data_IF_780682605320
#
_entry.id   IF_780682605320
#
_cell.length_a   1.000
_cell.length_b   1.000
_cell.length_c   1.000
_cell.angle_alpha   90.00
_cell.angle_beta   90.00
_cell.angle_gamma   90.00
#
_symmetry.space_group_name_H-M   'P 1'
#
loop_
_entity.id
_entity.type
_entity.pdbx_description
1 polymer ?
#
# COMPACT_ATOMS: atom_id res chain seq x y z
N UNK A 1 11.50 27.35 -6.92
CA UNK A 1 12.48 26.50 -6.63
C UNK A 1 13.76 26.21 -8.08
N UNK A 2 13.28 25.64 -8.86
CA UNK A 2 14.43 25.54 -10.28
C UNK A 2 15.27 26.84 -10.21
N UNK A 3 14.85 28.02 -10.36
CA UNK A 3 15.62 29.23 -10.33
C UNK A 3 16.81 29.28 -9.33
N UNK A 4 16.72 28.27 -8.24
CA UNK A 4 17.92 28.27 -7.10
C UNK A 4 18.40 27.15 -7.05
N UNK A 5 17.74 26.11 -7.24
CA UNK A 5 18.58 24.50 -7.64
C UNK A 5 18.89 24.11 -8.49
N UNK A 6 18.83 25.03 -9.59
CA UNK A 6 18.36 24.44 -11.09
C UNK A 6 17.95 23.23 -11.43
N UNK A 7 18.33 22.76 -12.58
CA UNK A 7 17.29 21.69 -13.35
C UNK A 7 16.95 20.24 -12.46
N UNK A 8 15.56 19.73 -12.80
CA UNK A 8 15.59 18.26 -11.96
C UNK A 8 16.80 17.53 -11.98
N UNK A 9 17.39 17.11 -11.83
CA UNK A 9 17.93 15.26 -11.63
C UNK A 9 16.91 14.71 -13.40
N UNK A 10 18.23 13.46 -14.14
CA UNK A 10 17.86 13.02 -14.65
C UNK A 10 16.95 11.58 -13.84
N UNK A 11 15.90 10.84 -14.25
CA UNK A 11 15.72 10.01 -13.46
C UNK A 11 17.04 8.67 -13.87
N UNK A 12 17.17 8.12 -12.64
CA UNK A 12 17.72 7.24 -12.18
C UNK A 12 17.41 6.06 -11.52
N UNK A 13 17.89 4.75 -11.70
CA UNK A 13 17.60 3.66 -10.03
C UNK A 13 18.64 3.41 -9.95
N UNK A 14 18.74 3.40 -8.66
CA UNK A 14 18.18 3.94 -7.60
C UNK A 14 17.89 5.94 -7.78
N UNK A 15 17.04 5.92 -7.20
CA UNK A 15 16.55 7.28 -7.45
C UNK A 15 16.94 8.20 -7.03
N UNK A 16 18.56 8.17 -6.29
CA UNK A 16 18.81 9.25 -5.01
C UNK A 16 19.05 10.57 -5.48
N UNK A 17 19.38 10.79 -6.71
CA UNK A 17 19.72 12.57 -7.22
C UNK A 17 17.87 13.06 -6.93
N UNK A 18 16.34 11.93 -7.24
CA UNK A 18 16.03 12.76 -7.14
C UNK A 18 15.42 12.65 -5.22
N UNK A 19 15.80 11.84 -4.98
CA UNK A 19 15.40 12.38 -2.90
C UNK A 19 16.19 13.54 -2.61
N UNK A 20 17.56 13.88 -2.81
CA UNK A 20 18.79 14.71 -2.66
C UNK A 20 18.00 16.08 -3.02
N UNK A 21 17.86 16.09 -4.53
CA UNK A 21 16.77 17.20 -5.14
C UNK A 21 15.28 17.75 -3.90
N UNK A 22 14.42 16.93 -3.79
CA UNK A 22 13.45 17.30 -3.02
C UNK A 22 13.94 17.78 -1.43
N UNK A 23 15.12 17.14 -0.67
CA UNK A 23 15.15 17.38 0.24
C UNK A 23 16.11 18.80 0.45
N UNK A 24 16.63 19.01 -0.65
CA UNK A 24 17.59 20.24 -0.68
C UNK A 24 16.19 21.35 -1.11
N UNK A 25 15.12 21.41 -2.16
CA UNK A 25 13.96 21.73 -1.91
C UNK A 25 13.14 22.68 -0.82
N UNK A 26 12.79 21.24 0.06
CA UNK A 26 12.42 21.55 0.90
C UNK A 26 13.60 22.51 2.09
N UNK A 27 15.07 22.32 2.55
CA UNK A 27 15.73 23.01 3.41
C UNK A 27 16.09 24.24 2.69
N UNK A 28 16.37 24.74 1.51
CA UNK A 28 16.83 25.70 0.80
C UNK A 28 15.54 26.33 0.35
N UNK A 29 14.18 25.82 0.57
CA UNK A 29 13.52 27.47 -0.37
C UNK A 29 12.01 27.36 0.33
N UNK A 30 11.35 25.98 0.72
CA UNK A 30 10.15 25.85 1.52
C UNK A 30 10.18 25.92 2.61
N UNK A 31 11.40 25.69 3.25
CA UNK A 31 10.84 25.98 5.15
C UNK A 31 11.21 27.52 4.79
N UNK A 32 12.53 27.92 4.83
CA UNK A 32 12.70 29.17 5.23
C UNK A 32 12.03 30.26 4.20
N UNK A 33 11.30 30.36 3.32
CA UNK A 33 10.66 31.22 2.32
C UNK A 33 9.42 30.91 2.37
N UNK A 34 8.77 30.04 2.33
CA UNK A 34 7.32 29.74 2.26
C UNK A 34 5.87 28.99 3.82
N UNK A 35 7.28 28.62 4.38
CA UNK A 35 7.38 28.30 6.30
C UNK A 35 5.64 27.73 6.07
N UNK A 36 5.21 27.00 5.15
CA UNK A 36 3.69 25.80 5.13
C UNK A 36 3.93 25.63 6.44
N UNK A 37 2.32 25.90 7.21
CA UNK A 37 1.69 24.95 8.33
C UNK A 37 1.75 23.58 8.65
N UNK A 38 2.00 22.63 6.94
CA UNK A 38 1.59 21.66 7.06
C UNK A 38 2.76 21.19 5.41
N UNK A 39 3.81 20.39 5.13
CA UNK A 39 4.68 20.44 4.10
C UNK A 39 4.41 18.21 3.87
N UNK A 40 3.92 18.28 2.98
CA UNK A 40 4.01 16.63 2.39
C UNK A 40 5.25 16.40 1.60
N UNK A 41 6.64 16.01 2.24
CA UNK A 41 7.79 15.47 1.47
C UNK A 41 7.44 14.19 0.99
N UNK A 42 7.95 13.55 -0.29
CA UNK A 42 7.41 12.07 -0.70
C UNK A 42 9.28 11.90 -1.22
N UNK A 43 9.36 10.51 -0.93
CA UNK A 43 10.44 9.94 -1.71
C UNK A 43 10.07 8.65 -2.86
N UNK A 44 10.37 8.96 -3.82
CA UNK A 44 10.17 7.64 -4.50
C UNK A 44 11.41 6.45 -4.44
N UNK A 45 12.44 6.35 -3.38
CA UNK A 45 13.08 5.33 -2.56
C UNK A 45 12.19 5.07 -1.31
N UNK A 46 12.09 3.60 -0.99
CA UNK A 46 13.02 2.48 -1.82
C UNK A 46 12.00 1.86 -3.02
N UNK A 47 11.28 2.58 -3.30
CA UNK A 47 9.94 2.13 -3.97
C UNK A 47 10.80 1.54 -5.53
N UNK A 48 11.40 2.24 -6.22
CA UNK A 48 12.14 2.17 -7.38
C UNK A 48 13.44 1.22 -7.54
N UNK A 49 14.11 1.25 -6.42
CA UNK A 49 15.05 0.46 -6.01
C UNK A 49 14.27 -1.15 -6.09
N UNK A 50 13.18 -1.07 -5.20
CA UNK A 50 12.67 -2.28 -4.93
C UNK A 50 11.78 -3.18 -6.21
N UNK A 51 11.08 -2.22 -7.61
CA UNK A 51 10.92 -2.82 -8.02
C UNK A 51 11.65 -2.99 -9.00
N UNK A 52 13.19 -2.66 -9.09
CA UNK A 52 14.15 -2.92 -10.78
C UNK A 52 15.34 -3.53 -10.34
N UNK A 53 15.52 -3.80 -8.79
CA UNK A 53 16.81 -3.89 -8.20
C UNK A 53 16.61 -5.00 -7.42
N UNK A 54 15.50 -5.33 -6.99
CA UNK A 54 15.13 -6.15 -5.91
C UNK A 54 15.20 -6.07 -4.48
N UNK A 55 14.34 -6.76 -4.06
CA UNK A 55 14.27 -6.45 -2.31
C UNK A 55 15.78 -6.92 -1.85
N UNK A 56 16.22 -5.82 -0.92
CA UNK A 56 17.44 -6.42 -0.24
C UNK A 56 18.35 -6.70 -0.69
N UNK A 57 18.71 -6.32 -2.28
CA UNK A 57 20.16 -6.00 -2.81
C UNK A 57 20.91 -4.74 -2.34
N UNK A 58 22.22 -4.51 -3.18
CA UNK A 58 22.92 -3.77 -2.53
C UNK A 58 22.20 -2.09 -2.90
N UNK A 59 21.93 -2.05 -4.01
CA UNK A 59 21.60 -0.84 -4.42
C UNK A 59 20.09 -0.66 -4.47
N UNK A 60 19.09 -1.48 -3.88
CA UNK A 60 18.32 -1.33 -3.25
C UNK A 60 18.80 -0.59 -1.82
N UNK A 61 19.41 -1.46 -0.79
CA UNK A 61 19.96 -1.20 0.26
C UNK A 61 20.95 0.54 0.27
N UNK A 62 21.07 0.59 -0.96
CA UNK A 62 22.37 1.95 -1.29
C UNK A 62 20.84 2.75 -1.28
N UNK A 63 20.10 2.70 -1.80
CA UNK A 63 18.92 3.41 -1.94
C UNK A 63 17.95 4.16 -0.34
N UNK A 64 17.93 3.09 0.49
CA UNK A 64 17.72 3.01 2.09
C UNK A 64 18.98 3.98 2.93
N UNK A 65 19.48 3.63 2.49
CA UNK A 65 21.04 4.28 3.21
C UNK A 65 21.02 6.03 2.99
N UNK A 66 20.47 6.31 1.90
CA UNK A 66 20.64 7.45 0.84
C UNK A 66 19.29 8.33 1.52
N UNK A 67 18.07 7.61 1.51
CA UNK A 67 17.06 7.80 2.11
C UNK A 67 17.32 8.75 3.76
N UNK A 68 17.61 7.48 4.28
CA UNK A 68 17.74 7.95 5.72
C UNK A 68 18.85 8.96 5.98
N UNK A 69 19.60 9.04 4.89
CA UNK A 69 20.88 10.25 5.11
C UNK A 69 20.08 11.95 4.72
N UNK A 70 19.27 11.71 3.78
CA UNK A 70 18.68 12.48 3.73
C UNK A 70 17.55 13.41 4.35
N UNK A 71 16.75 11.97 5.16
CA UNK A 71 15.93 12.58 6.19
C UNK A 71 16.64 12.63 7.54
N UNK A 72 17.48 12.25 7.46
CA UNK A 72 18.66 12.90 9.08
C UNK A 72 18.96 14.45 8.83
N UNK A 73 19.65 14.98 7.38
CA UNK A 73 19.49 16.44 7.31
C UNK A 73 18.35 17.04 7.52
N UNK A 74 17.55 16.70 7.42
CA UNK A 74 15.78 17.75 8.08
C UNK A 74 16.26 17.76 9.52
N UNK A 75 16.19 16.22 9.79
CA UNK A 75 16.12 16.54 11.69
C UNK A 75 17.52 17.25 11.99
N UNK A 76 18.40 17.66 11.58
CA UNK A 76 19.55 17.98 11.61
C UNK A 76 19.06 19.44 11.28
N UNK A 77 18.54 19.79 10.58
CA UNK A 77 18.06 21.02 10.48
C UNK A 77 17.05 21.47 11.10
N UNK A 78 15.96 20.60 11.79
CA UNK A 78 15.42 21.09 12.45
C UNK A 78 15.64 21.40 14.20
N UNK A 79 16.96 20.68 14.39
CA UNK A 79 17.47 21.14 15.68
C UNK A 79 18.43 22.10 15.81
N UNK A 80 18.49 22.79 14.86
CA UNK A 80 19.38 24.01 14.66
C UNK A 80 18.65 25.28 14.37
N UNK A 81 17.48 25.32 14.45
CA UNK A 81 16.60 26.04 14.21
C UNK A 81 15.28 26.42 14.79
N UNK A 82 15.13 27.45 15.23
CA UNK A 82 14.33 28.10 16.17
C UNK A 82 12.45 27.38 15.79
N UNK A 83 12.58 27.73 14.71
CA UNK A 83 11.15 26.78 13.90
C UNK A 83 11.17 25.71 13.99
N UNK A 84 12.26 24.87 13.62
CA UNK A 84 12.07 23.53 13.91
C UNK A 84 12.10 23.21 15.24
N UNK A 85 12.04 23.49 16.31
CA UNK A 85 11.63 23.27 17.72
C UNK A 85 9.95 23.11 18.12
N UNK A 86 9.17 23.40 17.07
CA UNK A 86 7.50 23.53 16.90
C UNK A 86 7.42 22.80 15.72
N UNK A 87 8.20 21.87 15.11
CA UNK A 87 8.08 21.32 13.78
C UNK A 87 7.55 19.63 14.31
N UNK A 88 6.51 19.40 14.10
CA UNK A 88 6.12 17.82 14.54
C UNK A 88 6.45 17.22 12.83
N UNK A 89 7.21 15.64 12.99
CA UNK A 89 7.48 15.06 12.40
C UNK A 89 6.74 13.57 11.90
N UNK A 90 6.31 13.41 10.77
CA UNK A 90 5.30 11.85 10.56
C UNK A 90 6.09 11.22 9.52
N UNK A 91 6.79 10.52 9.52
CA UNK A 91 7.44 9.41 8.52
C UNK A 91 6.43 8.47 8.35
N UNK A 92 6.34 7.81 6.86
CA UNK A 92 5.38 6.77 6.88
C UNK A 92 5.74 6.36 5.21
N UNK A 93 5.85 4.74 5.28
CA UNK A 93 5.37 4.47 3.83
C UNK A 93 3.80 3.93 3.48
N UNK A 94 3.22 3.97 2.29
CA UNK A 94 2.08 3.92 1.86
C UNK A 94 1.75 2.33 1.85
N UNK A 95 3.35 1.59 1.35
CA UNK A 95 3.11 0.13 1.38
C UNK A 95 4.31 -0.33 1.72
N UNK A 96 4.36 -1.88 1.63
CA UNK A 96 5.80 -2.96 1.45
C UNK A 96 5.22 -3.04 -0.06
N UNK A 97 6.36 -4.41 -0.17
CA UNK A 97 6.17 -4.94 -1.52
C UNK A 97 6.75 -6.44 -1.29
N UNK A 98 6.13 -7.24 -1.99
CA UNK A 98 7.09 -8.96 -2.16
C UNK A 98 8.19 -8.69 -3.99
N UNK A 99 8.57 -10.12 -3.42
CA UNK A 99 9.40 -10.56 -4.68
C UNK A 99 8.56 -10.93 -5.46
N UNK A 100 9.04 -10.56 -6.76
CA UNK A 100 8.04 -10.97 -8.01
C UNK A 100 8.50 -12.63 -8.44
N UNK A 101 7.98 -13.40 -8.47
CA UNK A 101 8.64 -14.97 -8.99
C UNK A 101 7.39 -15.70 -10.34
N UNK A 102 8.51 -16.50 -11.01
CA UNK A 102 7.74 -16.24 -12.30
C UNK A 102 7.91 -15.51 -13.09
N UNK A 103 7.45 -16.03 -14.35
CA UNK A 103 7.44 -15.31 -15.95
C UNK A 103 5.45 -14.32 -15.27
N UNK A 104 4.89 -13.21 -16.19
CA UNK A 104 4.13 -12.81 -15.83
C UNK A 104 2.69 -14.26 -16.38
N UNK A 105 1.89 -14.15 -15.64
CA UNK A 105 0.64 -15.17 -16.04
C UNK A 105 0.12 -14.87 -17.69
N UNK A 106 -0.10 -13.53 -17.94
CA UNK A 106 -0.87 -13.82 -18.78
C UNK A 106 -2.52 -13.61 -18.59
N UNK A 107 -2.94 -13.09 -17.89
CA UNK A 107 -4.47 -13.49 -17.29
C UNK A 107 -5.35 -13.10 -19.00
N UNK A 108 -4.93 -12.11 -19.80
CA UNK A 108 -6.07 -11.76 -20.30
C UNK A 108 -5.91 -12.85 -21.25
N UNK A 109 -4.86 -13.60 -22.08
CA UNK A 109 -4.56 -14.43 -23.03
C UNK A 109 -5.23 -15.86 -22.21
N UNK A 110 -5.20 -16.52 -21.45
CA UNK A 110 -5.75 -17.10 -20.27
C UNK A 110 -7.17 -17.37 -20.60
N UNK A 111 -7.60 -16.14 -20.48
CA UNK A 111 -9.08 -16.13 -20.78
C UNK A 111 -9.22 -15.94 -22.13
N UNK A 112 -8.84 -15.79 -23.09
CA UNK A 112 -9.24 -15.61 -24.21
C UNK A 112 -9.16 -17.19 -24.68
N UNK A 113 -7.89 -17.99 -24.34
CA UNK A 113 -8.21 -19.35 -24.62
C UNK A 113 -9.05 -19.99 -24.06
N UNK A 114 -9.66 -19.55 -22.69
CA UNK A 114 -11.50 -20.00 -22.48
C UNK A 114 -11.98 -19.81 -22.64
N UNK A 115 -12.20 -18.80 -24.20
CA UNK A 115 -13.32 -18.39 -24.89
C UNK A 115 -13.80 -16.75 -24.74
N UNK A 116 -13.51 -16.23 -24.03
CA UNK A 116 -13.84 -15.09 -23.44
C UNK A 116 -13.17 -14.09 -24.20
N UNK A 117 -13.79 -12.66 -24.35
CA UNK A 117 -13.70 -12.13 -24.98
C UNK A 117 -12.71 -10.71 -24.20
N UNK A 118 -11.66 -10.37 -24.39
CA UNK A 118 -11.03 -9.06 -23.66
C UNK A 118 -10.46 -8.16 -23.97
N UNK A 119 -10.73 -6.90 -24.19
CA UNK A 119 -10.67 -5.77 -24.32
C UNK A 119 -10.05 -4.64 -23.48
N UNK A 120 -9.73 -3.40 -23.97
CA UNK A 120 -9.15 -2.26 -23.30
C UNK A 120 -10.50 -2.15 -22.39
N UNK A 121 -11.42 -1.81 -22.94
CA UNK A 121 -12.57 -1.58 -21.99
C UNK A 121 -13.97 -2.42 -22.17
N UNK A 122 -14.81 -2.69 -21.54
CA UNK A 122 -15.94 -3.70 -21.51
C UNK A 122 -16.79 -2.97 -22.69
N UNK A 123 -16.84 -1.46 -22.93
CA UNK A 123 -17.62 -0.33 -23.87
C UNK A 123 -17.99 -1.35 -25.05
N UNK A 124 -16.75 -1.81 -25.74
CA UNK A 124 -17.13 -2.16 -27.47
C UNK A 124 -17.84 -3.93 -27.17
N UNK A 125 -18.43 -4.69 -26.12
CA UNK A 125 -18.71 -5.19 -26.39
C UNK A 125 -17.68 -6.75 -25.95
N UNK A 126 -16.77 -6.66 -25.29
CA UNK A 126 -16.08 -7.28 -24.50
C UNK A 126 -16.57 -7.99 -23.53
N UNK A 127 -16.17 -9.04 -23.31
CA UNK A 127 -16.95 -9.84 -21.92
C UNK A 127 -15.89 -9.17 -20.96
N UNK A 128 -14.68 -8.79 -20.47
CA UNK A 128 -13.51 -8.39 -19.56
C UNK A 128 -12.94 -7.37 -20.04
N UNK A 129 -12.89 -6.54 -19.20
CA UNK A 129 -11.49 -5.55 -19.33
C UNK A 129 -10.13 -5.63 -18.12
N UNK A 130 -9.32 -5.62 -18.12
CA UNK A 130 -8.40 -5.94 -16.91
C UNK A 130 -7.85 -4.89 -16.39
N UNK A 131 -7.83 -4.54 -15.33
CA UNK A 131 -6.56 -3.12 -14.77
C UNK A 131 -5.88 -4.20 -13.29
N UNK A 132 -4.75 -4.42 -13.53
CA UNK A 132 -4.00 -5.49 -12.47
C UNK A 132 -2.51 -5.63 -12.58
N UNK A 133 -1.47 -5.90 -11.85
CA UNK A 133 -0.54 -6.42 -11.80
C UNK A 133 -0.57 -7.76 -11.04
N UNK A 134 -0.09 -7.32 -9.70
CA UNK A 134 0.01 -8.60 -8.60
C UNK A 134 -1.16 -8.52 -7.99
N UNK A 135 -2.19 -7.35 -7.76
CA UNK A 135 -3.47 -7.10 -7.55
C UNK A 135 -4.29 -6.25 -8.36
N UNK A 136 -5.68 -5.93 -8.53
CA UNK A 136 -6.47 -5.46 -8.82
C UNK A 136 -7.48 -5.55 -9.65
N UNK A 137 -7.89 -5.38 -10.23
CA UNK A 137 -9.81 -5.65 -10.50
C UNK A 137 -9.93 -6.28 -12.39
N UNK A 138 -10.87 -6.88 -12.31
CA UNK A 138 -11.66 -6.97 -13.72
C UNK A 138 -13.00 -6.75 -14.06
N UNK A 139 -13.15 -5.92 -14.87
CA UNK A 139 -14.43 -5.45 -15.33
C UNK A 139 -15.04 -6.15 -16.33
N UNK A 140 -16.54 -6.43 -16.20
CA UNK A 140 -17.22 -7.61 -16.64
C UNK A 140 -18.39 -6.52 -17.58
N UNK A 141 -18.84 -7.34 -18.49
CA UNK A 141 -19.49 -6.26 -19.71
C UNK A 141 -20.82 -6.51 -19.20
N UNK A 142 -21.10 -4.99 -18.83
CA UNK A 142 -23.03 -4.64 -17.91
C UNK A 142 -23.15 -5.34 -16.82
N UNK A 143 -21.79 -5.75 -15.78
CA UNK A 143 -21.83 -6.04 -14.45
C UNK A 143 -22.81 -7.47 -14.61
N UNK A 144 -22.47 -8.46 -15.64
CA UNK A 144 -23.35 -9.44 -16.33
C UNK A 144 -23.30 -10.16 -14.96
N UNK A 145 -24.27 -10.75 -13.96
CA UNK A 145 -23.95 -11.86 -12.65
C UNK A 145 -23.67 -13.02 -13.30
N UNK A 146 -24.17 -13.46 -14.44
CA UNK A 146 -23.95 -15.16 -14.86
C UNK A 146 -22.48 -15.25 -15.67
N UNK A 147 -21.38 -14.16 -16.51
CA UNK A 147 -20.53 -13.88 -16.61
C UNK A 147 -19.81 -13.54 -15.55
N UNK A 148 -19.74 -12.75 -14.70
CA UNK A 148 -19.11 -13.00 -13.37
C UNK A 148 -18.98 -14.12 -12.83
N UNK A 149 -20.23 -14.61 -12.44
CA UNK A 149 -19.84 -16.27 -12.03
C UNK A 149 -19.29 -17.31 -12.71
N UNK A 150 -19.46 -17.28 -14.42
CA UNK A 150 -18.09 -18.16 -15.05
C UNK A 150 -16.64 -17.21 -15.09
N UNK A 151 -16.20 -16.04 -15.15
CA UNK A 151 -15.12 -15.92 -14.75
C UNK A 151 -14.44 -15.66 -14.01
N UNK A 152 -15.19 -16.28 -12.61
CA UNK A 152 -14.99 -16.42 -11.27
C UNK A 152 -14.60 -17.77 -10.85
N UNK A 153 -15.48 -18.34 -11.71
CA UNK A 153 -15.32 -20.64 -11.73
C UNK A 153 -13.92 -20.43 -12.69
N UNK A 154 -13.72 -19.76 -13.52
CA UNK A 154 -12.23 -20.04 -14.19
C UNK A 154 -11.30 -19.62 -13.53
N UNK A 155 -10.90 -18.31 -13.15
CA UNK A 155 -10.06 -18.25 -11.73
C UNK A 155 -9.90 -19.24 -10.91
N UNK A 156 -10.88 -19.47 -10.01
CA UNK A 156 -10.78 -20.04 -9.04
C UNK A 156 -10.00 -21.50 -9.33
N UNK A 157 -9.78 -22.07 -10.85
CA UNK A 157 -9.58 -23.54 -11.27
C UNK A 157 -7.71 -22.90 -11.54
N UNK A 158 -7.05 -21.79 -10.94
CA UNK A 158 -6.16 -21.35 -11.93
C UNK A 158 -4.82 -21.61 -10.69
N UNK A 159 -4.02 -22.19 -10.90
CA UNK A 159 -2.75 -22.10 -10.25
C UNK A 159 -2.17 -20.75 -8.92
N UNK A 160 -2.23 -19.77 -10.01
CA UNK A 160 -1.63 -18.61 -9.53
C UNK A 160 -2.73 -17.65 -8.71
N UNK A 161 -4.01 -18.07 -8.81
CA UNK A 161 -5.13 -17.11 -8.32
C UNK A 161 -5.19 -17.39 -6.80
N UNK A 162 -4.97 -16.21 -6.68
CA UNK A 162 -5.62 -15.79 -4.57
C UNK A 162 -6.74 -15.43 -4.48
N UNK A 163 -7.18 -14.64 -3.26
CA UNK A 163 -8.33 -13.98 -2.84
C UNK A 163 -8.89 -13.45 -3.92
N UNK A 164 -10.21 -13.78 -4.22
CA UNK A 164 -11.13 -13.16 -5.28
C UNK A 164 -12.36 -12.02 -4.36
N UNK A 165 -12.61 -11.43 -5.14
CA UNK A 165 -13.69 -10.63 -4.56
C UNK A 165 -14.88 -9.89 -5.14
N UNK A 166 -16.14 -9.85 -4.40
CA UNK A 166 -17.07 -9.51 -5.47
C UNK A 166 -18.03 -8.57 -4.71
N UNK A 167 -19.23 -7.82 -5.43
CA UNK A 167 -19.62 -6.52 -4.30
C UNK A 167 -20.27 -7.15 -2.94
N UNK A 168 -20.67 -8.30 -3.19
CA UNK A 168 -21.82 -9.02 -2.64
C UNK A 168 -21.41 -10.61 -1.64
N UNK A 169 -19.71 -10.72 -2.48
CA UNK A 169 -19.16 -12.29 -1.88
C UNK A 169 -19.94 -13.43 -2.26
N UNK A 170 -20.47 -13.14 -3.41
CA UNK A 170 -21.52 -13.95 -4.05
C UNK A 170 -20.26 -15.21 -4.75
N UNK A 171 -20.73 -16.79 -5.10
CA UNK A 171 -19.82 -17.43 -5.83
C UNK A 171 -18.34 -18.34 -5.40
N UNK A 172 -18.02 -18.09 -4.08
CA UNK A 172 -16.77 -18.69 -3.12
C UNK A 172 -15.83 -17.30 -3.45
N UNK A 173 -16.16 -16.28 -3.43
CA UNK A 173 -15.60 -14.98 -3.21
C UNK A 173 -15.90 -14.09 -2.05
N UNK A 174 -14.66 -13.50 -1.28
CA UNK A 174 -14.91 -11.91 -0.18
C UNK A 174 -15.88 -11.23 -0.69
N UNK A 175 -16.15 -10.24 0.07
CA UNK A 175 -17.08 -9.22 -0.19
C UNK A 175 -16.02 -7.95 -0.87
N UNK A 176 -16.32 -7.03 -1.35
CA UNK A 176 -15.65 -5.66 -1.28
C UNK A 176 -16.07 -5.24 -0.36
N UNK A 177 -16.72 -4.89 0.59
CA UNK A 177 -16.66 -4.35 1.91
C UNK A 177 -15.86 -4.53 2.97
N UNK A 178 -15.69 -6.07 2.97
CA UNK A 178 -14.42 -6.94 4.05
C UNK A 178 -13.11 -6.39 3.45
N UNK A 179 -12.63 -6.09 2.24
CA UNK A 179 -11.68 -4.73 1.66
C UNK A 179 -11.11 -3.40 1.73
N UNK A 180 -12.88 -2.73 1.58
CA UNK A 180 -12.78 -1.56 2.00
C UNK A 180 -12.55 -0.68 0.46
N UNK A 181 -13.34 -1.59 -0.44
CA UNK A 181 -13.42 -0.87 -1.80
C UNK A 181 -14.95 -0.66 -2.41
N UNK A 182 -15.54 -0.69 -1.81
CA UNK A 182 -17.26 0.19 -1.77
C UNK A 182 -17.13 1.10 -2.73
N UNK A 183 -17.43 1.14 -4.02
CA UNK A 183 -17.22 2.24 -4.87
C UNK A 183 -17.73 2.05 -6.23
N UNK A 184 -18.07 3.05 -6.48
CA UNK A 184 -18.86 3.19 -7.79
C UNK A 184 -17.79 2.28 -8.84
N UNK A 185 -16.54 2.39 -9.17
CA UNK A 185 -15.32 2.64 -9.63
C UNK A 185 -14.91 0.93 -9.55
N UNK A 186 -15.35 0.46 -8.50
CA UNK A 186 -14.74 -1.26 -8.10
C UNK A 186 -15.16 -2.04 -9.52
N UNK A 187 -14.31 -2.65 -9.20
CA UNK A 187 -14.24 -4.01 -10.43
C UNK A 187 -15.43 -4.82 -10.01
N UNK A 188 -15.86 -5.13 -11.00
CA UNK A 188 -16.86 -6.69 -10.98
C UNK A 188 -17.16 -7.86 -10.22
N UNK A 189 -14.65 -7.99 -10.53
CA UNK A 189 -14.21 -8.83 -9.73
C UNK A 189 -13.09 -8.32 -9.10
N UNK A 190 -12.94 -8.06 -8.23
CA UNK A 190 -11.27 -7.65 -7.26
C UNK A 190 -10.33 -9.57 -7.32
N UNK A 191 -9.28 -9.04 -7.39
CA UNK A 191 -8.41 -10.29 -7.83
C UNK A 191 -7.28 -9.67 -6.58
N UNK A 192 -6.80 -10.20 -6.05
CA UNK A 192 -5.23 -10.52 -5.56
C UNK A 192 -4.45 -11.89 -6.11
N UNK A 193 -3.51 -12.01 -6.87
CA UNK A 193 -2.28 -13.06 -7.03
C UNK A 193 -2.06 -13.59 -5.89
N UNK A 194 -1.81 -15.58 -6.02
CA UNK A 194 -1.05 -16.17 -5.35
C UNK A 194 0.61 -15.12 -4.67
N UNK A 195 0.14 -15.44 -3.61
CA UNK A 195 1.97 -14.59 -2.65
C UNK A 195 2.21 -15.88 -1.70
N UNK A 196 3.23 -16.01 -1.07
CA UNK A 196 3.50 -16.57 -0.14
C UNK A 196 4.93 -15.95 0.91
N UNK A 197 5.25 -17.10 1.80
CA UNK A 197 6.20 -16.75 2.70
C UNK A 197 7.83 -17.29 1.94
N UNK A 198 8.12 -17.15 0.73
CA UNK A 198 9.20 -17.70 0.16
C UNK A 198 9.94 -16.58 0.26
N UNK A 199 11.54 -17.20 0.46
CA UNK A 199 12.60 -15.98 0.65
C UNK A 199 13.44 -15.73 -0.78
N UNK A 200 13.55 -14.56 -0.78
CA UNK A 200 14.54 -14.24 -2.03
C UNK A 200 15.87 -14.47 -1.83
N UNK A 201 16.86 -14.23 -3.02
CA UNK A 201 18.21 -14.79 -2.74
C UNK A 201 19.13 -13.88 -1.50
N UNK A 202 18.31 -12.63 -1.67
CA UNK A 202 19.17 -11.64 -0.53
C UNK A 202 18.22 -11.87 1.06
N UNK A 203 17.81 -13.02 1.14
CA UNK A 203 17.10 -13.39 2.87
C UNK A 203 16.15 -12.74 3.19
N UNK A 204 15.15 -12.00 2.26
CA UNK A 204 14.02 -11.12 2.49
C UNK A 204 12.51 -12.03 2.14
N UNK A 205 11.56 -12.45 2.97
CA UNK A 205 10.62 -12.95 2.82
C UNK A 205 9.63 -12.48 2.32
N UNK A 206 8.73 -13.03 1.49
CA UNK A 206 7.27 -12.54 0.77
C UNK A 206 7.90 -12.62 -0.93
N UNK A 207 7.17 -13.66 -1.54
CA UNK A 207 7.11 -13.82 -2.94
C UNK A 207 5.41 -13.86 -3.70
N UNK A 208 5.64 -13.15 -4.98
CA UNK A 208 3.57 -13.22 -5.63
C UNK A 208 4.00 -13.55 -7.04
N UNK A 209 3.19 -14.27 -6.73
CA UNK A 209 2.87 -14.12 -9.11
C UNK A 209 2.20 -12.97 -9.18
N UNK A 210 2.27 -12.75 -10.97
CA UNK A 210 2.02 -11.39 -11.21
C UNK A 210 1.53 -11.18 -12.55
N UNK A 211 1.00 -10.62 -12.78
CA UNK A 211 0.94 -10.24 -14.62
C UNK A 211 1.24 -9.37 -15.13
N UNK A 212 2.30 -8.48 -14.46
CA UNK A 212 3.03 -6.95 -15.35
C UNK A 212 4.32 -7.79 -15.84
N UNK A 213 4.25 -6.90 -17.39
CA UNK A 213 5.08 -7.13 -18.38
C UNK A 213 6.23 -5.88 -18.26
N UNK A 214 6.17 -5.43 -17.11
CA UNK A 214 7.03 -4.09 -17.10
C UNK A 214 8.06 -4.04 -15.76
N UNK A 215 7.95 -4.97 -14.72
CA UNK A 215 8.69 -5.86 -14.16
C UNK A 215 9.42 -6.55 -13.88
N UNK A 216 10.71 -6.70 -13.77
CA UNK A 216 11.22 -8.23 -13.97
C UNK A 216 11.38 -9.02 -13.33
N UNK A 217 11.61 -10.32 -12.63
CA UNK A 217 11.59 -11.59 -11.67
C UNK A 217 12.62 -11.40 -10.65
N UNK A 218 12.28 -11.51 -9.91
CA UNK A 218 13.45 -11.12 -8.69
C UNK A 218 12.90 -9.82 -8.30
N UNK A 219 12.82 -8.52 -9.10
CA UNK A 219 11.97 -7.44 -8.83
C UNK A 219 10.61 -7.31 -7.59
N UNK A 220 10.44 -6.20 -7.20
CA UNK A 220 9.49 -5.71 -6.27
C UNK A 220 8.14 -5.67 -7.03
N UNK A 221 6.82 -6.26 -6.31
CA UNK A 221 5.83 -5.64 -6.76
C UNK A 221 4.77 -5.70 -5.48
N UNK A 222 3.56 -4.87 -5.49
CA UNK A 222 2.62 -4.59 -4.12
C UNK A 222 1.60 -4.40 -4.57
N UNK A 223 0.65 -4.49 -3.86
CA UNK A 223 -0.81 -3.89 -3.94
C UNK A 223 -1.99 -5.25 -3.97
N UNK A 224 -1.00 -6.05 -3.45
CA UNK A 224 -1.96 -7.27 -2.84
C UNK A 224 -2.25 -7.34 -1.48
N UNK A 225 -2.79 -8.92 -0.61
CA UNK A 225 -2.98 -8.44 0.79
C UNK A 225 -1.65 -9.41 1.44
N UNK A 226 -0.38 -9.78 0.95
CA UNK A 226 -0.04 -10.00 1.87
C UNK A 226 0.31 -9.16 3.27
N UNK A 227 0.73 -10.03 4.14
CA UNK A 227 1.78 -9.01 5.49
C UNK A 227 2.93 -8.47 5.44
N UNK A 228 3.91 -8.32 4.37
CA UNK A 228 4.64 -7.69 4.21
C UNK A 228 4.19 -6.43 2.94
N UNK A 229 3.35 -6.79 2.57
CA UNK A 229 2.88 -5.59 1.79
C UNK A 229 2.20 -4.38 2.70
N UNK A 230 0.93 -4.62 3.49
CA UNK A 230 -0.12 -4.07 4.31
C UNK A 230 0.86 -3.70 5.65
N UNK A 231 1.77 -4.30 6.17
CA UNK A 231 2.82 -4.16 7.52
C UNK A 231 3.67 -3.22 7.09
N UNK A 232 3.27 -1.72 7.22
CA UNK A 232 4.72 -0.54 6.74
C UNK A 232 4.54 0.38 7.77
N UNK A 233 5.77 1.48 6.93
CA UNK A 233 6.55 2.54 8.62
C UNK A 233 5.41 3.69 8.48
N UNK A 234 5.64 3.25 9.82
CA UNK A 234 5.18 4.46 10.72
C UNK A 234 5.92 5.20 12.06
N UNK A 235 6.07 6.17 11.88
CA UNK A 235 7.06 6.81 13.01
C UNK A 235 6.53 8.70 13.13
N UNK A 236 6.50 9.04 14.45
CA UNK A 236 6.03 10.02 14.92
C UNK A 236 7.24 11.21 15.70
N UNK A 237 7.58 12.29 15.62
CA UNK A 237 8.17 12.79 16.49
C UNK A 237 7.70 14.45 16.53
N UNK A 238 8.23 15.34 17.92
CA UNK A 238 7.80 16.45 18.17
C UNK A 238 7.32 16.49 19.33
N UNK A 239 6.94 17.95 19.97
CA UNK A 239 6.48 18.21 21.48
C UNK A 239 5.24 17.13 21.52
N UNK A 240 4.07 17.05 20.50
CA UNK A 240 3.10 16.18 20.65
C UNK A 240 2.80 15.00 21.27
N UNK A 241 3.94 14.38 20.52
CA UNK A 241 4.29 12.86 20.56
C UNK A 241 5.34 12.61 21.87
N UNK A 242 4.45 11.29 22.38
CA UNK A 242 5.28 10.42 23.22
C UNK A 242 6.69 10.09 22.69
N UNK A 243 7.68 10.55 23.80
CA UNK A 243 9.30 10.21 23.04
C UNK A 243 9.14 8.74 23.68
N UNK A 244 10.16 7.55 22.82
CA UNK A 244 11.25 6.78 23.26
C UNK A 244 9.70 5.20 23.36
N UNK A 245 8.20 5.87 22.71
CA UNK A 245 7.34 5.05 22.66
C UNK A 245 6.70 4.07 21.73
N UNK A 246 7.10 2.73 21.43
CA UNK A 246 6.30 1.84 20.13
C UNK A 246 4.96 1.11 21.41
N UNK A 247 4.06 1.78 20.15
CA UNK A 247 2.75 1.68 19.70
C UNK A 247 2.38 -0.18 19.59
N UNK A 248 1.78 -1.02 20.43
CA UNK A 248 1.26 -2.03 20.41
C UNK A 248 0.05 -2.32 19.32
N UNK A 249 -0.86 -1.20 19.51
CA UNK A 249 -2.21 -1.30 18.53
C UNK A 249 -2.02 -1.32 16.94
N UNK A 250 -2.42 -2.13 16.61
CA UNK A 250 -3.05 -2.03 15.00
C UNK A 250 -2.96 -0.36 14.73
N UNK A 251 -2.86 -0.20 13.53
CA UNK A 251 -2.82 1.38 12.86
C UNK A 251 -2.89 1.31 11.14
N UNK A 252 -3.23 2.20 11.18
CA UNK A 252 -3.16 2.53 9.18
C UNK A 252 -3.43 3.57 9.17
N UNK A 253 -2.93 4.00 7.88
CA UNK A 253 -2.49 5.26 7.41
C UNK A 253 -3.81 6.28 7.51
N UNK A 254 -5.04 5.50 7.72
CA UNK A 254 -6.57 6.17 7.66
C UNK A 254 -6.73 7.30 8.85
N UNK A 255 -5.82 6.64 10.20
CA UNK A 255 -5.46 7.37 11.68
C UNK A 255 -4.81 8.77 10.84
N UNK A 256 -4.13 8.57 10.58
CA UNK A 256 -3.07 9.79 9.94
C UNK A 256 -3.67 11.26 10.30
N UNK A 257 -4.55 11.16 9.06
CA UNK A 257 -5.74 12.75 9.58
C UNK A 257 -6.08 13.28 10.45
N UNK A 258 -6.84 12.16 10.97
CA UNK A 258 -7.17 12.76 12.28
C UNK A 258 -6.55 12.92 13.34
N UNK A 259 -5.08 12.13 13.67
CA UNK A 259 -4.03 12.38 14.40
C UNK A 259 -4.02 13.72 14.16
N UNK A 260 -3.42 14.13 12.61
CA UNK A 260 -2.73 15.35 12.44
C UNK A 260 -4.07 17.05 12.89
N UNK A 261 -5.10 16.71 12.19
CA UNK A 261 -6.57 17.58 12.67
C UNK A 261 -6.35 17.88 14.26
N UNK A 262 -6.12 17.01 15.38
CA UNK A 262 -6.07 16.50 16.73
C UNK A 262 -5.12 17.71 17.02
N UNK A 263 -3.71 17.23 16.56
CA UNK A 263 -2.19 17.92 16.87
C UNK A 263 -2.33 19.47 16.70
N UNK A 264 -3.33 19.89 15.42
CA UNK A 264 -3.18 20.91 14.54
C UNK A 264 -4.36 21.96 15.68
N UNK A 265 -5.26 21.13 16.49
CA UNK A 265 -6.54 21.56 17.20
C UNK A 265 -7.80 22.09 16.09
N UNK A 266 -7.72 21.43 15.47
CA UNK A 266 -8.77 21.63 13.90
C UNK A 266 -9.72 20.48 14.35
N UNK A 267 -11.22 20.65 13.95
CA UNK A 267 -12.22 19.93 14.16
C UNK A 267 -12.08 18.73 12.88
N UNK A 268 -12.78 16.99 13.56
CA UNK A 268 -12.42 16.24 12.39
C UNK A 268 -13.69 15.74 11.76
N UNK A 269 -13.47 15.99 10.35
CA UNK A 269 -14.90 15.54 9.76
C UNK A 269 -15.62 14.35 9.90
N UNK A 270 -16.92 14.34 10.08
CA UNK A 270 -17.29 12.63 10.25
C UNK A 270 -16.83 11.79 9.04
N UNK A 271 -17.01 12.40 7.76
CA UNK A 271 -16.09 11.89 6.69
C UNK A 271 -14.48 11.01 7.02
N UNK A 272 -14.03 11.08 8.19
CA UNK A 272 -12.89 10.81 8.27
C UNK A 272 -13.07 9.59 9.17
N UNK A 273 -12.13 8.61 8.61
CA UNK A 273 -12.69 6.82 9.16
C UNK A 273 -12.20 6.41 9.95
N UNK A 274 -11.01 7.10 9.98
CA UNK A 274 -9.74 6.74 11.10
C UNK A 274 -9.99 7.55 12.78
N UNK A 275 -8.96 6.59 13.34
CA UNK A 275 -9.00 7.14 15.04
C UNK A 275 -7.96 7.93 15.02
N UNK A 276 -8.03 8.86 15.95
CA UNK A 276 -6.60 9.71 16.73
C UNK A 276 -5.96 8.52 17.37
N UNK A 277 -4.92 8.63 17.16
CA UNK A 277 -3.63 7.63 17.68
C UNK A 277 -3.23 8.28 19.05
N UNK A 278 -4.20 8.15 20.14
CA UNK A 278 -4.01 9.00 21.29
C UNK A 278 -3.13 8.13 22.28
N UNK A 279 -2.45 7.15 21.99
CA UNK A 279 -1.91 6.50 22.28
C UNK A 279 -0.39 6.89 22.10
N UNK A 280 -0.15 7.61 21.04
CA UNK A 280 1.13 8.35 20.45
C UNK A 280 1.16 9.44 21.05
N UNK A 281 0.13 10.01 21.63
CA UNK A 281 -0.23 11.55 22.00
C UNK A 281 0.37 12.03 23.14
N UNK A 282 1.72 12.71 23.57
CA UNK A 282 1.90 13.24 24.83
C UNK A 282 1.24 13.38 25.97
N UNK A 283 -0.01 14.00 25.67
CA UNK A 283 -1.02 14.90 26.93
C UNK A 283 -2.07 13.86 27.34
N UNK A 284 -1.33 11.53 26.65
CA UNK A 284 -2.98 10.93 26.55
C UNK A 284 -2.10 9.69 27.16
N UNK A 285 -0.90 9.65 28.38
CA UNK A 285 -0.65 8.94 28.43
C UNK A 285 -1.03 7.96 29.39
N UNK A 286 -2.00 8.17 30.18
CA UNK A 286 -2.81 7.39 30.89
C UNK A 286 -3.82 7.48 29.99
N UNK A 287 -4.41 7.29 29.01
CA UNK A 287 -5.57 7.01 28.38
C UNK A 287 -5.67 5.57 28.20
N UNK A 288 -7.06 4.79 28.78
CA UNK A 288 -7.53 3.65 28.68
C UNK A 288 -7.04 3.34 26.93
N UNK A 289 -6.06 2.25 26.50
CA UNK A 289 -6.12 1.67 25.41
C UNK A 289 -7.18 1.23 25.26
N UNK A 290 -7.81 1.08 23.49
CA UNK A 290 -9.39 0.37 22.92
C UNK A 290 -8.90 -0.81 22.37
N UNK A 291 -9.85 -1.50 23.15
CA UNK A 291 -10.17 -2.84 22.80
C UNK A 291 -9.58 -3.13 21.03
N UNK A 292 -8.53 -4.31 21.14
CA UNK A 292 -8.36 -4.84 19.71
C UNK A 292 -8.79 -6.86 19.72
N UNK A 293 -9.80 -6.84 18.59
CA UNK A 293 -9.97 -8.46 18.59
C UNK A 293 -9.70 -8.25 17.29
N UNK A 294 -9.57 -9.53 17.02
CA UNK A 294 -9.22 -10.06 15.61
C UNK A 294 -10.37 -10.85 14.70
N UNK A 295 -10.34 -10.78 13.38
CA UNK A 295 -11.44 -11.60 12.71
C UNK A 295 -10.95 -12.42 11.23
N UNK A 296 -11.17 -13.41 11.49
CA UNK A 296 -11.02 -13.85 9.84
C UNK A 296 -12.33 -13.85 8.93
N UNK A 297 -12.55 -14.20 8.10
CA UNK A 297 -13.57 -14.12 6.61
C UNK A 297 -12.45 -15.00 6.17
N UNK A 298 -13.90 -16.13 5.52
CA UNK A 298 -13.61 -16.88 4.55
C UNK A 298 -14.31 -17.41 3.75
N UNK A 299 -14.36 -17.49 2.78
CA UNK A 299 -14.94 -17.87 1.66
C UNK A 299 -14.59 -19.56 0.69
N UNK A 300 -15.59 -20.00 0.57
CA UNK A 300 -15.50 -21.49 0.51
C UNK A 300 -15.68 -21.21 -1.43
N UNK A 301 -15.18 -21.84 -2.63
CA UNK A 301 -15.50 -21.84 -3.74
C UNK A 301 -15.69 -23.40 -4.28
N UNK A 302 -15.58 -23.52 -5.43
CA UNK A 302 -15.46 -25.00 -6.20
C UNK A 302 -13.74 -25.36 -6.47
N UNK A 303 -14.04 -26.79 -7.16
CA UNK A 303 -12.80 -27.55 -6.52
C UNK A 303 -11.89 -26.97 -5.40
N UNK A 304 -12.13 -27.14 -4.19
CA UNK A 304 -11.08 -27.07 -3.03
C UNK A 304 -10.78 -25.68 -2.99
N UNK A 305 -11.44 -24.68 -3.34
CA UNK A 305 -10.83 -23.05 -3.43
C UNK A 305 -11.05 -22.84 -2.17
N UNK A 306 -10.27 -22.34 -1.04
CA UNK A 306 -10.54 -21.29 -0.26
C UNK A 306 -9.94 -20.27 0.04
N UNK A 307 -10.84 -19.00 0.17
CA UNK A 307 -9.96 -17.83 0.12
C UNK A 307 -10.28 -17.31 1.68
N UNK A 308 -9.15 -16.65 2.56
CA UNK A 308 -9.37 -15.98 3.94
C UNK A 308 -8.81 -14.40 3.78
N UNK A 309 -9.42 -14.15 4.55
CA UNK A 309 -8.99 -12.76 4.64
C UNK A 309 -9.07 -12.30 6.45
N UNK A 310 -7.83 -11.64 7.01
CA UNK A 310 -7.52 -11.58 8.41
C UNK A 310 -8.10 -10.31 8.62
N UNK A 311 -8.47 -9.49 9.32
CA UNK A 311 -8.39 -8.15 9.61
C UNK A 311 -8.10 -8.00 11.38
N UNK A 312 -7.99 -6.84 11.71
CA UNK A 312 -7.39 -6.06 13.53
C UNK A 312 -8.70 -5.24 13.65
N UNK A 313 -9.73 -5.07 14.77
CA UNK A 313 -10.20 -3.72 14.86
C UNK A 313 -9.95 -3.76 15.96
N UNK A 314 -9.59 -1.92 15.87
CA UNK A 314 -8.99 -1.09 17.06
C UNK A 314 -10.26 -0.39 17.16
N UNK A 315 -11.31 -0.31 18.62
CA UNK A 315 -12.62 0.03 18.61
C UNK A 315 -13.24 -0.33 17.27
N UNK A 316 -14.04 0.68 17.18
CA UNK A 316 -14.68 0.64 15.56
C UNK A 316 -13.93 0.20 14.23
N UNK A 317 -12.75 0.86 14.44
CA UNK A 317 -11.79 0.88 13.30
C UNK A 317 -10.76 -0.43 12.81
N UNK A 318 -10.92 -0.52 11.50
CA UNK A 318 -10.81 -1.24 10.98
C UNK A 318 -9.41 -2.05 10.17
N UNK A 319 -8.73 -2.54 10.20
CA UNK A 319 -7.72 -2.80 9.74
C UNK A 319 -7.16 -3.93 8.74
N UNK A 320 -6.71 -4.14 7.32
CA UNK A 320 -6.52 -5.38 6.99
C UNK A 320 -5.15 -5.94 7.20
N UNK A 321 -5.25 -7.40 7.76
CA UNK A 321 -3.67 -7.73 8.34
C UNK A 321 -3.18 -8.51 6.84
N UNK A 322 -3.81 -9.44 6.45
CA UNK A 322 -3.55 -10.27 5.43
C UNK A 322 -4.42 -11.33 4.35
N UNK A 323 -4.43 -11.47 3.23
CA UNK A 323 -5.68 -12.37 2.60
C UNK A 323 -4.39 -13.27 2.00
N UNK A 324 -5.08 -14.80 1.76
CA UNK A 324 -4.51 -15.85 1.49
C UNK A 324 -5.21 -16.54 0.81
N UNK A 325 -5.07 -17.83 -0.26
CA UNK A 325 -5.96 -19.65 -0.52
C UNK A 325 -5.42 -20.36 0.08
N UNK A 326 -6.03 -21.47 0.64
CA UNK A 326 -5.16 -22.90 0.78
C UNK A 326 -4.82 -23.66 -0.82
#
# INVERSE_FOLDING_TARGET
VLHRLGPIPKHEIPSLGWLTYSTNAYLSYIEPQLKPNVCILWFCEPDNSYHFRGIGSEPNLTAIRHADAEFGRILQWREQSEAGDRLQVITMSDHGQLTVVGQAVDIAGGLREAGFTVGETVSEGADAALALASAGGIYVRDSDAALTRTIVRWLQAQSWCGPLFTREGNHGTLSHAQVGIEHRRAPDIGLVLRNDDAVNEHGVAGSCQHDSTFYPIGGGLHGGLHRFELNNWLAMSGDAFRPAYESSLPTGLIDILPTVLTVLGLDIPDSVQGRVLREALAGHTNALLPEVFQKTFTADGENGYRAHLSVSFVGETYYLERGWVE
#
